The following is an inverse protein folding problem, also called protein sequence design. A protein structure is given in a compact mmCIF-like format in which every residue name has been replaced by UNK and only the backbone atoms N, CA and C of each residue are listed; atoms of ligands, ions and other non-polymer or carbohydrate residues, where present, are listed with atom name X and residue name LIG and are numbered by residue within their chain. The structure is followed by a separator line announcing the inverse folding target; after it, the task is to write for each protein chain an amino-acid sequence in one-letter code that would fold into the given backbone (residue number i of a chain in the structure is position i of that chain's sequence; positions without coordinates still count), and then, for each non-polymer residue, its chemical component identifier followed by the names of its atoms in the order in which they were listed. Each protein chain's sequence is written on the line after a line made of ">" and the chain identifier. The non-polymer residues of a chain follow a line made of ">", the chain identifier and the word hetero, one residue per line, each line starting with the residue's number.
data_IF_082324017099
#
_entry.id   IF_082324017099
#
_cell.length_a   1.000
_cell.length_b   1.000
_cell.length_c   1.000
_cell.angle_alpha   90.00
_cell.angle_beta   90.00
_cell.angle_gamma   90.00
#
_symmetry.space_group_name_H-M   'P 1'
#
loop_
_entity.id
_entity.type
_entity.pdbx_description
1 polymer ?
#
# COMPACT_ATOMS: atom_id res chain seq x y z
N UNK A 1 -10.89 -6.49 -12.77
CA UNK A 1 -11.32 -5.27 -11.71
C UNK A 1 -9.33 -4.46 -11.31
N UNK A 2 -9.32 -3.56 -11.53
CA UNK A 2 -8.22 -2.98 -11.08
C UNK A 2 -8.48 -1.71 -10.08
N UNK A 3 -7.85 -1.82 -9.28
CA UNK A 3 -8.56 -1.09 -7.76
C UNK A 3 -7.36 -0.17 -7.38
N UNK A 4 -7.63 0.52 -7.01
CA UNK A 4 -6.35 1.60 -6.33
C UNK A 4 -6.15 1.40 -4.92
N UNK A 5 -5.32 0.58 -4.41
CA UNK A 5 -5.28 0.00 -2.46
C UNK A 5 -3.90 1.30 -2.50
N UNK A 6 -4.47 1.44 -1.23
CA UNK A 6 -3.16 2.06 0.13
C UNK A 6 -3.49 1.32 1.19
N UNK A 7 -2.16 1.07 1.70
CA UNK A 7 -1.66 0.63 2.75
C UNK A 7 -0.59 2.06 3.81
N UNK A 8 -1.39 2.26 5.03
CA UNK A 8 -0.54 3.00 6.35
C UNK A 8 -0.06 2.36 6.84
N UNK A 9 0.97 2.68 7.21
CA UNK A 9 2.20 2.12 8.04
C UNK A 9 3.49 2.72 8.76
N UNK A 10 3.46 2.66 9.51
CA UNK A 10 4.41 3.34 10.78
C UNK A 10 5.88 3.32 10.13
N UNK A 11 6.60 4.23 10.68
CA UNK A 11 7.90 4.64 9.64
C UNK A 11 8.72 3.26 9.89
N UNK A 12 8.81 2.50 11.44
CA UNK A 12 9.72 1.72 11.39
C UNK A 12 9.21 0.33 10.38
N UNK A 13 8.20 0.03 10.25
CA UNK A 13 7.16 -0.98 9.42
C UNK A 13 7.57 -0.24 7.77
N UNK A 14 7.67 0.69 7.46
CA UNK A 14 7.84 1.15 5.66
C UNK A 14 8.95 0.87 5.52
N UNK A 15 10.01 0.83 6.52
CA UNK A 15 11.91 0.34 6.00
C UNK A 15 11.69 -0.78 5.41
N UNK A 16 11.16 -1.92 6.28
CA UNK A 16 11.32 -3.29 6.18
C UNK A 16 10.11 -3.58 5.02
N UNK A 17 9.13 -2.91 4.68
CA UNK A 17 8.42 -3.11 3.84
C UNK A 17 9.16 -2.69 2.11
N UNK A 18 9.58 -1.25 2.37
CA UNK A 18 10.39 -0.68 1.24
C UNK A 18 11.87 -1.59 1.05
N UNK A 19 12.01 -2.82 1.57
CA UNK A 19 13.31 -3.77 1.15
C UNK A 19 12.74 -4.67 0.38
N UNK A 20 11.21 -4.92 0.60
CA UNK A 20 10.11 -6.47 0.05
C UNK A 20 9.99 -6.02 -1.28
N UNK A 21 9.63 -4.81 -1.49
CA UNK A 21 9.28 -4.20 -2.70
C UNK A 21 10.27 -3.98 -3.52
N UNK A 22 11.58 -3.59 -3.00
CA UNK A 22 12.12 -3.63 -3.87
C UNK A 22 12.74 -4.75 -5.22
N UNK A 23 12.22 -6.09 -4.69
CA UNK A 23 12.47 -7.25 -5.30
C UNK A 23 11.03 -7.22 -6.46
N UNK A 24 10.00 -6.90 -5.92
CA UNK A 24 8.72 -6.66 -6.83
C UNK A 24 8.56 -5.49 -7.79
N UNK A 25 8.34 -5.95 -9.08
CA UNK A 25 8.22 -5.06 -10.30
C UNK A 25 7.12 -4.01 -10.19
N UNK A 26 6.45 -3.90 -8.98
CA UNK A 26 5.12 -2.76 -8.79
C UNK A 26 5.49 -1.95 -8.52
N UNK A 27 4.14 -1.08 -9.10
CA UNK A 27 4.17 -0.10 -9.08
C UNK A 27 4.40 0.68 -7.89
N UNK A 28 4.54 1.62 -7.03
CA UNK A 28 3.80 2.36 -6.11
C UNK A 28 4.09 3.65 -5.73
N UNK A 29 4.11 4.85 -5.01
CA UNK A 29 4.02 5.70 -4.57
C UNK A 29 4.01 5.74 -3.44
N UNK A 30 4.90 6.95 -2.60
CA UNK A 30 5.24 6.77 -0.88
C UNK A 30 4.76 8.14 -0.63
N UNK A 31 3.28 8.32 0.10
CA UNK A 31 2.98 9.42 0.80
C UNK A 31 3.31 9.58 1.87
N UNK A 32 3.71 10.89 2.30
CA UNK A 32 3.14 10.99 3.94
C UNK A 32 2.47 12.23 4.41
N UNK A 33 1.47 11.68 4.55
CA UNK A 33 0.34 12.78 5.23
C UNK A 33 0.70 13.72 6.39
N UNK A 34 0.56 15.02 6.25
CA UNK A 34 0.24 15.99 7.10
C UNK A 34 -0.19 15.80 8.49
N UNK A 35 0.83 15.62 9.61
CA UNK A 35 -0.39 15.15 10.82
C UNK A 35 -0.05 13.48 11.04
N UNK A 36 -0.27 12.60 10.59
CA UNK A 36 -0.11 11.46 10.23
C UNK A 36 1.43 10.91 10.75
N UNK A 37 1.62 9.87 11.65
CA UNK A 37 2.62 9.79 12.40
C UNK A 37 3.46 8.62 11.39
N UNK A 38 2.62 8.22 10.21
CA UNK A 38 3.17 6.88 9.42
C UNK A 38 3.11 7.34 8.13
N UNK A 39 3.20 6.58 7.01
CA UNK A 39 3.26 6.86 5.66
C UNK A 39 2.35 5.64 4.85
N UNK A 40 1.77 6.29 3.91
CA UNK A 40 1.04 5.47 3.06
C UNK A 40 1.99 5.36 1.74
N UNK A 41 1.83 3.91 1.64
CA UNK A 41 1.93 3.37 -0.14
C UNK A 41 0.75 3.16 -0.90
N UNK A 42 0.82 3.78 -1.68
CA UNK A 42 -0.30 3.97 -2.61
C UNK A 42 -0.05 3.18 -4.14
N UNK A 43 -1.04 1.89 -4.20
CA UNK A 43 -0.69 1.41 -5.74
C UNK A 43 -1.51 1.24 -6.31
N UNK A 44 -1.41 2.13 -7.72
CA UNK A 44 -2.58 2.15 -8.88
C UNK A 44 -2.39 0.86 -9.30
N UNK A 45 -3.70 0.33 -10.23
CA UNK A 45 -4.06 -0.27 -11.02
C UNK A 45 -3.94 -2.11 -10.50
N UNK A 46 -4.23 -2.19 -9.14
CA UNK A 46 -3.94 -3.35 -8.32
C UNK A 46 -4.84 -4.53 -9.02
N UNK A 47 -4.06 -5.57 -9.40
CA UNK A 47 -5.03 -6.71 -9.95
C UNK A 47 -5.20 -7.97 -8.95
N UNK A 48 -5.87 -8.62 -8.50
CA UNK A 48 -6.50 -9.42 -7.19
C UNK A 48 -5.06 -10.01 -6.89
N UNK A 49 -4.65 -10.94 -7.73
CA UNK A 49 -3.49 -11.86 -7.10
C UNK A 49 -2.19 -10.78 -6.47
N UNK A 50 -2.37 -9.41 -6.84
CA UNK A 50 -1.16 -8.22 -6.36
C UNK A 50 -1.64 -8.03 -5.01
N UNK A 51 -3.18 -7.61 -4.99
CA UNK A 51 -3.97 -7.03 -3.86
C UNK A 51 -3.15 -8.24 -2.78
N UNK A 52 -3.72 -9.31 -2.90
CA UNK A 52 -2.96 -10.52 -1.96
C UNK A 52 -1.70 -10.51 -2.11
N UNK A 53 -1.29 -10.14 -2.73
CA UNK A 53 0.56 -10.59 -2.17
C UNK A 53 0.76 -8.90 -1.66
N UNK A 54 0.27 -7.78 -1.66
CA UNK A 54 0.39 -6.47 -0.99
C UNK A 54 0.13 -6.95 0.70
N UNK A 55 -0.99 -7.51 0.94
CA UNK A 55 -1.59 -7.89 1.84
C UNK A 55 -0.93 -8.81 2.47
N UNK A 56 -0.39 -9.84 2.38
CA UNK A 56 0.86 -10.39 2.68
C UNK A 56 1.78 -9.81 3.02
N UNK A 57 2.08 -8.78 2.48
CA UNK A 57 3.45 -8.14 2.56
C UNK A 57 3.29 -7.21 4.38
N UNK A 58 1.93 -6.51 3.83
CA UNK A 58 1.48 -5.64 5.00
C UNK A 58 0.34 -5.93 5.74
N UNK A 59 -0.02 -6.63 5.55
CA UNK A 59 -0.66 -7.00 6.91
C UNK A 59 -2.16 -6.70 7.56
N UNK A 60 -3.07 -7.69 7.77
CA UNK A 60 -4.28 -7.53 7.52
C UNK A 60 -4.64 -6.02 8.10
N UNK A 61 -4.05 -5.59 9.19
CA UNK A 61 -4.32 -3.90 9.82
C UNK A 61 -3.81 -2.72 9.13
N UNK A 62 -3.02 -2.89 8.01
CA UNK A 62 -2.32 -1.89 7.05
C UNK A 62 -3.13 -1.44 5.77
N UNK A 63 -4.15 -2.31 5.97
CA UNK A 63 -5.00 -2.30 4.32
C UNK A 63 -6.32 -1.01 4.85
N UNK A 64 -5.67 0.20 3.83
CA UNK A 64 -7.18 1.12 3.75
C UNK A 64 -7.03 1.16 2.15
N UNK A 65 -8.36 0.40 2.20
CA UNK A 65 -8.95 0.12 0.79
C UNK A 65 -10.04 1.45 0.12
N UNK A 66 -8.81 2.57 -0.42
CA UNK A 66 -9.55 3.38 -0.86
C UNK A 66 -10.65 3.54 -2.05
N UNK A 67 -12.03 2.70 -1.56
CA UNK A 67 -13.03 2.76 -2.41
C UNK A 67 -13.06 4.35 -2.76
N UNK A 68 -13.23 4.61 -3.96
CA UNK A 68 -13.24 6.03 -4.40
C UNK A 68 -14.49 5.33 -5.63
N UNK A 69 -15.41 5.01 -5.38
CA UNK A 69 -16.54 4.75 -6.27
C UNK A 69 -17.45 6.04 -5.97
N UNK A 70 -16.85 7.46 -6.33
CA UNK A 70 -17.96 8.29 -6.51
C UNK A 70 -18.43 7.96 -7.77
N UNK A 71 -19.35 8.00 -7.86
CA UNK A 71 -20.74 8.22 -8.99
C UNK A 71 -20.72 9.61 -8.97
#
# INVERSE_FOLDING_TARGET
>A
MEKNVQFSVSWREAVRILKRLKTSKLRYVVRQHAGKAGVAFVFPRVSVSQYVYLYIIFGPRAADVMDKDTK
#
